data_IF_204025167115
#
_entry.id   IF_204025167115
#
_cell.length_a   1.000
_cell.length_b   1.000
_cell.length_c   1.000
_cell.angle_alpha   90.00
_cell.angle_beta   90.00
_cell.angle_gamma   90.00
#
_symmetry.space_group_name_H-M   'P 1'
#
loop_
_entity.id
_entity.type
_entity.pdbx_description
1 polymer ?
#
# COMPACT_ATOMS: atom_id res chain seq x y z
N UNK A 1 13.96 -9.18 13.99
CA UNK A 1 12.07 -8.47 13.91
C UNK A 1 12.41 -7.60 13.04
N UNK A 2 12.51 -7.62 11.31
CA UNK A 2 12.77 -6.55 10.62
C UNK A 2 11.41 -6.27 10.39
N UNK A 3 10.22 -5.17 10.04
CA UNK A 3 9.39 -4.49 10.00
C UNK A 3 8.91 -4.66 8.55
N UNK A 4 8.52 -6.33 7.63
CA UNK A 4 8.78 -7.04 6.32
C UNK A 4 7.08 -6.25 6.04
N UNK A 5 6.16 -5.85 6.77
CA UNK A 5 4.35 -5.96 7.00
C UNK A 5 4.39 -4.78 6.66
N UNK A 6 3.62 -3.98 5.36
CA UNK A 6 3.47 -2.54 5.29
C UNK A 6 2.20 -2.70 4.38
N UNK A 7 1.48 -1.54 4.04
CA UNK A 7 0.15 -1.22 3.38
C UNK A 7 0.60 -0.35 2.46
N UNK A 8 0.50 -0.45 1.07
CA UNK A 8 0.63 0.18 0.22
C UNK A 8 -0.16 0.91 -0.92
N UNK A 9 0.06 1.58 -1.41
CA UNK A 9 -1.24 2.66 -2.85
C UNK A 9 -0.21 2.44 -4.05
N UNK A 10 -1.29 1.81 -4.81
CA UNK A 10 -1.38 2.39 -6.34
C UNK A 10 -2.58 2.77 -7.06
N UNK A 11 -2.21 3.93 -7.96
CA UNK A 11 -3.05 4.67 -8.88
C UNK A 11 -4.16 3.87 -9.66
N UNK A 12 -5.56 4.11 -9.55
CA UNK A 12 -6.19 3.64 -9.95
C UNK A 12 -6.31 3.46 -11.98
N UNK A 13 -5.46 4.99 -12.06
CA UNK A 13 -5.31 5.09 -13.59
C UNK A 13 -4.14 4.46 -14.19
N UNK A 14 -4.60 3.72 -14.94
CA UNK A 14 -3.49 3.30 -15.99
C UNK A 14 -2.46 4.23 -16.63
N UNK A 15 -3.07 5.11 -17.11
CA UNK A 15 -2.64 6.22 -18.05
C UNK A 15 -1.90 7.05 -17.17
N UNK A 16 -1.63 6.84 -15.34
CA UNK A 16 -1.09 7.66 -14.88
C UNK A 16 0.59 7.35 -14.47
N UNK A 17 1.39 7.79 -15.17
CA UNK A 17 2.62 7.41 -14.67
C UNK A 17 3.68 7.33 -13.12
N UNK A 18 2.09 7.17 -12.31
CA UNK A 18 2.37 6.86 -10.69
C UNK A 18 2.96 5.62 -10.80
N UNK A 19 4.21 5.45 -11.24
CA UNK A 19 4.96 4.12 -11.67
C UNK A 19 5.60 3.54 -10.35
N UNK A 20 5.31 3.93 -9.21
CA UNK A 20 5.69 3.41 -7.98
C UNK A 20 5.14 2.96 -6.58
N UNK A 21 5.08 1.95 -5.87
CA UNK A 21 3.92 1.69 -4.62
C UNK A 21 4.57 2.48 -3.72
N UNK A 22 3.90 3.36 -2.74
CA UNK A 22 4.37 4.28 -1.73
C UNK A 22 4.12 3.36 0.08
N UNK A 23 4.70 3.61 0.17
CA UNK A 23 4.87 2.45 1.74
C UNK A 23 3.93 3.60 2.62
N UNK A 24 2.54 3.61 2.92
CA UNK A 24 2.12 3.93 3.64
C UNK A 24 1.80 4.16 5.10
N UNK A 25 1.96 2.71 5.35
CA UNK A 25 1.99 2.54 6.47
C UNK A 25 2.11 1.34 7.02
N UNK A 26 3.46 1.23 8.28
CA UNK A 26 3.88 -0.31 8.30
C UNK A 26 2.98 -1.33 9.13
N UNK A 27 3.46 -2.04 9.22
CA UNK A 27 2.18 -3.30 10.25
C UNK A 27 3.12 -4.38 10.87
N UNK A 28 2.57 -4.85 11.89
CA UNK A 28 2.85 -5.46 12.99
C UNK A 28 3.31 -6.94 12.11
N UNK A 29 2.53 -7.31 11.34
CA UNK A 29 2.40 -8.41 10.63
C UNK A 29 1.14 -8.57 9.23
N UNK A 30 0.85 -9.39 8.77
CA UNK A 30 0.14 -9.71 8.03
C UNK A 30 -1.25 -9.31 7.58
N UNK A 31 -1.96 -9.74 9.03
CA UNK A 31 -3.58 -9.35 9.20
C UNK A 31 -3.46 -7.86 9.58
N UNK A 32 -2.99 -7.36 9.98
CA UNK A 32 -2.38 -5.95 10.20
C UNK A 32 -2.46 -4.79 8.89
N UNK A 33 -2.05 -5.30 8.37
CA UNK A 33 -1.31 -4.68 6.94
C UNK A 33 -2.52 -4.83 6.17
N UNK A 34 -3.57 -6.16 5.95
CA UNK A 34 -4.61 -6.55 5.09
C UNK A 34 -5.92 -5.85 5.60
N UNK A 35 -6.26 -5.79 7.48
CA UNK A 35 -7.46 -5.04 7.88
C UNK A 35 -7.00 -3.21 7.70
N UNK A 36 -5.72 -2.54 7.46
CA UNK A 36 -5.89 -1.87 7.70
C UNK A 36 -5.87 -1.17 5.97
N UNK A 37 -5.70 -1.84 4.76
CA UNK A 37 -5.70 -1.49 3.32
C UNK A 37 -7.18 -1.95 3.09
N UNK A 38 -7.92 -2.52 3.95
CA UNK A 38 -9.18 -2.55 3.64
C UNK A 38 -9.71 -1.27 4.32
N UNK A 39 -9.71 -0.85 5.86
CA UNK A 39 -10.22 -0.19 6.27
C UNK A 39 -10.03 1.54 5.15
N UNK A 40 -8.51 1.63 4.18
CA UNK A 40 -7.79 2.72 3.70
C UNK A 40 -9.38 2.66 2.76
N UNK A 41 -9.30 2.05 2.22
CA UNK A 41 -9.99 1.76 0.83
C UNK A 41 -11.55 2.50 1.10
N UNK A 42 -12.46 1.59 2.43
CA UNK A 42 -13.36 2.00 2.37
C UNK A 42 -14.05 3.73 3.08
N UNK A 43 -13.03 4.75 3.12
CA UNK A 43 -12.37 5.79 3.01
C UNK A 43 -12.50 6.33 2.10
N UNK A 44 -13.46 7.33 1.39
CA UNK A 44 -13.75 8.26 0.28
C UNK A 44 -12.94 8.97 0.08
N UNK A 45 -11.55 9.59 -0.64
CA UNK A 45 -10.95 10.49 -0.61
C UNK A 45 -9.69 10.22 0.59
N UNK A 46 -9.64 9.23 0.95
CA UNK A 46 -8.20 9.41 1.91
C UNK A 46 -6.80 9.93 1.57
N UNK A 47 -6.58 9.81 0.22
CA UNK A 47 -5.49 10.34 -0.55
C UNK A 47 -5.88 9.95 -2.14
N UNK A 48 -5.71 10.69 -2.66
CA UNK A 48 -5.57 11.08 -4.32
C UNK A 48 -3.87 11.09 -4.38
N UNK A 49 -4.47 10.38 -5.87
CA UNK A 49 -2.67 10.78 -6.56
C UNK A 49 -2.00 12.10 -6.79
N UNK A 50 -1.01 12.09 -6.16
CA UNK A 50 -0.41 13.48 -5.83
C UNK A 50 0.11 13.73 -7.98
N UNK A 51 0.07 13.01 -8.66
CA UNK A 51 0.63 13.22 -9.89
C UNK A 51 -1.04 13.50 -11.28
N UNK A 52 -1.59 13.06 -10.77
CA UNK A 52 -2.87 12.87 -11.64
C UNK A 52 -4.64 13.12 -11.23
N UNK A 53 -4.57 13.16 -9.51
CA UNK A 53 -5.52 13.07 -8.33
C UNK A 53 -6.37 12.05 -9.10
N UNK A 54 -6.59 11.12 -9.55
CA UNK A 54 -7.22 9.87 -9.28
C UNK A 54 -7.16 9.11 -8.46
N UNK A 55 -8.37 8.07 -8.13
CA UNK A 55 -8.10 7.14 -6.53
C UNK A 55 -6.83 6.56 -6.68
N UNK A 56 -6.41 6.41 -5.42
CA UNK A 56 -5.70 5.33 -4.73
C UNK A 56 -6.64 4.49 -4.17
N UNK A 57 -5.47 3.20 -4.82
CA UNK A 57 -5.80 1.66 -4.35
C UNK A 57 -4.89 1.50 -3.09
N UNK A 58 -5.16 1.05 -1.90
CA UNK A 58 -4.65 0.60 -0.95
C UNK A 58 -4.32 -1.31 -0.26
N UNK A 59 -3.07 -1.53 -0.34
CA UNK A 59 -3.31 -2.93 -0.48
C UNK A 59 -1.75 -3.59 0.66
N UNK A 60 -1.92 -4.89 1.28
CA UNK A 60 -1.22 -5.32 2.11
C UNK A 60 -0.03 -5.60 1.31
N UNK A 61 1.19 -5.51 1.54
CA UNK A 61 2.57 -5.53 1.02
C UNK A 61 3.53 -6.38 2.30
N UNK A 62 4.00 -7.73 1.85
CA UNK A 62 5.18 -8.07 2.86
C UNK A 62 6.51 -8.37 1.72
N UNK A 63 7.97 -7.88 2.63
CA UNK A 63 8.69 -8.58 2.48
C UNK A 63 9.07 -10.05 2.49
N UNK A 64 8.99 -10.66 1.80
CA UNK A 64 9.31 -11.97 2.15
C UNK A 64 11.31 -11.75 1.88
N UNK A 65 12.15 -11.74 3.23
CA UNK A 65 13.58 -11.23 3.32
C UNK A 65 13.66 -12.96 3.10
N UNK A 66 14.01 -13.25 2.06
CA UNK A 66 14.81 -15.06 1.40
C UNK A 66 15.84 -14.80 2.46
N UNK A 67 16.07 -15.84 2.88
CA UNK A 67 17.15 -16.10 4.17
C UNK A 67 18.05 -16.80 3.35
N UNK A 68 19.21 -15.63 2.99
CA UNK A 68 20.21 -16.49 2.52
C UNK A 68 21.00 -17.44 3.20
N UNK A 69 21.31 -18.87 2.56
CA UNK A 69 21.47 -19.96 2.87
C UNK A 69 22.81 -20.11 3.55
#
# INVERSE_FOLDING_TARGET
MANAYKVRATCESQACKYVQPQDVIRAVNYESSYAMALMLNDIPGYMNCPLCGSALHFYPFALIQDVEA
#
